data_IF_945446829656
#
_entry.id   IF_945446829656
#
_cell.length_a   1.000
_cell.length_b   1.000
_cell.length_c   1.000
_cell.angle_alpha   90.00
_cell.angle_beta   90.00
_cell.angle_gamma   90.00
#
_symmetry.space_group_name_H-M   'P 1'
#
loop_
_entity.id
_entity.type
_entity.pdbx_description
1 polymer ?
#
# COMPACT_ATOMS: atom_id res chain seq x y z
N UNK A 1 3.96 -11.73 16.12
CA UNK A 1 4.59 -10.58 15.83
C UNK A 1 3.96 -9.73 14.65
N UNK A 2 3.21 -7.94 14.74
CA UNK A 2 2.43 -7.92 13.63
C UNK A 2 3.57 -6.82 12.76
N UNK A 3 4.26 -8.10 11.46
CA UNK A 3 4.93 -6.81 10.47
C UNK A 3 4.24 -5.45 9.94
N UNK A 4 2.70 -5.58 10.24
CA UNK A 4 2.49 -4.10 9.67
C UNK A 4 2.85 -2.91 10.52
N UNK A 5 2.94 -3.84 11.85
CA UNK A 5 2.88 -2.02 12.99
C UNK A 5 4.65 -2.22 12.98
N UNK A 6 4.70 -2.96 12.59
CA UNK A 6 7.00 -3.11 12.65
C UNK A 6 7.07 -2.27 11.53
N UNK A 7 6.95 -2.57 10.18
CA UNK A 7 6.46 -1.27 9.06
C UNK A 7 6.64 -0.33 9.08
N UNK A 8 5.52 0.41 10.32
CA UNK A 8 4.56 1.14 10.26
C UNK A 8 5.80 2.24 11.63
N UNK A 9 6.51 1.31 12.14
CA UNK A 9 7.76 2.08 13.08
C UNK A 9 8.65 2.63 12.50
N UNK A 10 9.11 1.53 11.05
CA UNK A 10 10.58 1.81 10.21
C UNK A 10 10.22 2.76 9.47
N UNK A 11 8.88 2.90 9.28
CA UNK A 11 8.36 4.29 8.45
C UNK A 11 8.55 5.77 8.95
N UNK A 12 8.90 5.49 10.44
CA UNK A 12 8.63 6.92 11.24
C UNK A 12 7.52 7.51 11.10
N UNK A 13 5.89 6.26 10.78
CA UNK A 13 4.74 7.24 10.54
C UNK A 13 4.31 8.22 12.26
N UNK A 14 4.80 9.55 11.87
CA UNK A 14 4.03 10.42 12.92
C UNK A 14 2.70 10.90 12.51
N UNK A 15 1.75 11.00 13.39
CA UNK A 15 0.46 11.57 12.98
C UNK A 15 0.01 12.64 11.93
N UNK A 16 1.80 13.06 11.76
CA UNK A 16 1.49 14.43 10.21
C UNK A 16 1.30 13.58 9.62
N UNK A 17 2.53 12.50 9.33
CA UNK A 17 2.93 11.87 8.38
C UNK A 17 1.37 10.77 7.84
N UNK A 18 0.87 10.66 8.90
CA UNK A 18 -0.74 9.67 8.43
C UNK A 18 -1.86 10.72 7.96
N UNK A 19 -1.69 11.57 8.35
CA UNK A 19 -2.69 12.83 7.81
C UNK A 19 -2.28 13.11 6.30
N UNK A 20 -0.90 12.87 5.58
CA UNK A 20 -0.39 13.65 4.77
C UNK A 20 -0.76 12.14 3.64
N UNK A 21 -0.50 11.30 4.49
CA UNK A 21 -0.70 9.59 3.36
C UNK A 21 -1.68 9.34 3.12
N UNK A 22 -2.93 9.99 3.82
CA UNK A 22 -4.33 10.34 2.94
C UNK A 22 -5.20 10.89 2.01
N UNK A 23 -3.64 11.96 1.44
CA UNK A 23 -3.22 12.74 0.26
C UNK A 23 -3.83 11.44 -1.03
N UNK A 24 -4.50 11.89 -2.14
CA UNK A 24 -4.84 11.12 -2.91
C UNK A 24 -3.92 10.64 -3.83
N UNK A 25 -2.58 11.97 -4.05
CA UNK A 25 -1.52 12.00 -4.83
C UNK A 25 -0.77 10.78 -4.02
N UNK A 26 -0.62 10.73 -2.75
CA UNK A 26 0.23 10.21 -2.16
C UNK A 26 0.20 8.85 -2.51
N UNK A 27 -1.54 8.30 -2.10
CA UNK A 27 -1.63 6.94 -2.88
C UNK A 27 -1.88 6.30 -3.78
N UNK A 28 -2.32 7.01 -4.94
CA UNK A 28 -2.25 7.25 -6.05
C UNK A 28 -0.76 6.71 -6.75
N UNK A 29 0.34 7.76 -6.23
CA UNK A 29 1.82 7.72 -6.76
C UNK A 29 2.70 6.83 -6.16
N UNK A 30 2.01 6.15 -5.11
CA UNK A 30 2.76 4.47 -4.48
C UNK A 30 2.04 3.29 -5.23
N UNK A 31 1.42 3.16 -5.91
CA UNK A 31 1.23 2.18 -7.18
C UNK A 31 2.57 2.16 -7.90
N UNK A 32 2.74 3.52 -8.49
CA UNK A 32 3.80 3.48 -9.22
C UNK A 32 5.46 2.69 -8.39
N UNK A 33 5.40 2.56 -7.39
CA UNK A 33 6.90 1.71 -6.64
C UNK A 33 6.87 0.28 -7.24
N UNK A 34 5.87 -0.30 -7.13
CA UNK A 34 6.49 -1.44 -7.90
C UNK A 34 6.55 -1.73 -8.96
N UNK A 35 6.15 -0.86 -10.17
CA UNK A 35 6.39 -0.64 -11.41
C UNK A 35 7.59 -0.25 -11.79
N UNK A 36 8.33 1.04 -11.02
CA UNK A 36 9.54 1.48 -10.72
C UNK A 36 10.41 0.63 -10.07
N UNK A 37 10.29 0.04 -8.99
CA UNK A 37 11.52 -0.86 -8.16
C UNK A 37 11.67 -2.19 -9.60
N UNK A 38 10.74 -2.82 -10.04
CA UNK A 38 10.85 -3.87 -11.22
C UNK A 38 11.68 -3.10 -12.11
N UNK A 39 11.39 -2.32 -13.23
CA UNK A 39 11.95 -1.91 -14.03
C UNK A 39 13.66 -1.64 -13.51
N UNK A 40 13.69 -1.13 -12.31
CA UNK A 40 15.31 -0.74 -11.86
C UNK A 40 15.43 -2.16 -11.54
N UNK A 41 15.34 -3.18 -11.13
CA UNK A 41 15.76 -4.33 -11.31
C UNK A 41 15.89 -4.96 -12.87
N UNK A 42 14.88 -5.02 -13.89
CA UNK A 42 15.19 -5.32 -14.94
C UNK A 42 16.06 -4.76 -16.10
N UNK A 43 16.43 -3.46 -15.63
CA UNK A 43 17.23 -2.90 -16.82
C UNK A 43 18.61 -2.97 -16.11
N UNK A 44 18.75 -4.17 -14.78
CA UNK A 44 20.94 -4.69 -14.09
C UNK A 44 21.18 -4.83 -15.78
N UNK A 45 20.69 -5.82 -16.33
CA UNK A 45 21.58 -6.49 -17.34
C UNK A 45 22.44 -5.38 -18.92
N UNK A 46 21.21 -4.25 -18.53
CA UNK A 46 21.89 -3.23 -19.35
C UNK A 46 22.94 -2.02 -18.55
N UNK A 47 22.23 -1.79 -17.69
CA UNK A 47 23.11 -0.74 -16.66
C UNK A 47 24.40 -1.48 -15.77
N UNK A 48 24.23 -2.39 -15.75
CA UNK A 48 25.31 -3.36 -14.78
C UNK A 48 25.30 -2.79 -13.30
N UNK A 49 26.43 -2.48 -12.97
CA UNK A 49 26.73 -1.58 -11.65
C UNK A 49 25.54 -0.69 -11.57
N UNK A 50 25.93 0.36 -12.54
CA UNK A 50 24.70 1.51 -12.84
C UNK A 50 23.23 1.37 -12.24
N UNK A 51 22.98 0.00 -12.31
CA UNK A 51 21.52 -0.81 -12.26
C UNK A 51 21.06 -0.33 -10.44
N UNK A 52 22.07 0.01 -9.35
CA UNK A 52 21.93 0.34 -8.44
C UNK A 52 21.35 1.74 -7.92
N UNK A 53 21.27 2.55 -8.80
CA UNK A 53 21.08 3.98 -8.51
C UNK A 53 19.63 3.95 -8.92
N UNK A 54 19.05 3.12 -9.81
CA UNK A 54 17.44 3.56 -10.18
C UNK A 54 16.98 2.40 -8.95
N UNK A 55 17.66 1.71 -8.38
CA UNK A 55 16.90 0.69 -7.27
C UNK A 55 16.98 1.85 -5.97
N UNK A 56 18.23 2.21 -5.51
CA UNK A 56 18.15 3.01 -4.53
C UNK A 56 16.79 4.14 -4.39
N UNK A 57 17.01 4.78 -6.14
CA UNK A 57 15.82 5.99 -6.14
C UNK A 57 14.18 5.67 -6.00
N UNK A 58 14.17 4.35 -6.50
CA UNK A 58 12.92 3.60 -6.19
C UNK A 58 12.29 3.45 -4.84
N UNK A 59 13.82 3.39 -4.12
CA UNK A 59 13.62 2.61 -2.40
C UNK A 59 13.19 3.98 -1.74
N UNK A 60 13.95 4.93 -2.30
CA UNK A 60 14.16 6.48 -1.55
C UNK A 60 12.68 7.06 -2.43
N UNK A 61 11.92 6.93 -3.55
CA UNK A 61 11.27 7.31 -3.68
C UNK A 61 9.47 6.43 -2.72
N UNK A 62 9.25 5.36 -2.69
CA UNK A 62 8.69 4.60 -1.35
C UNK A 62 8.89 5.81 -0.10
N UNK A 63 9.62 6.04 0.37
CA UNK A 63 9.93 6.78 1.75
C UNK A 63 9.74 8.09 1.41
N UNK A 64 9.91 8.77 0.41
CA UNK A 64 10.06 10.10 0.23
C UNK A 64 8.18 10.62 0.20
N UNK A 65 7.77 9.87 -0.61
CA UNK A 65 6.57 9.62 -1.27
C UNK A 65 5.06 10.22 0.08
N UNK A 66 5.03 9.64 1.23
CA UNK A 66 4.58 9.99 2.37
C UNK A 66 4.67 11.25 2.58
N UNK A 67 6.11 11.92 2.64
CA UNK A 67 6.57 13.44 2.78
C UNK A 67 6.52 14.19 1.95
N UNK A 68 6.22 14.37 0.97
CA UNK A 68 6.03 15.24 -0.22
C UNK A 68 5.35 15.84 -0.53
N UNK A 69 3.79 15.23 -0.03
CA UNK A 69 2.45 15.87 -0.60
C UNK A 69 1.45 16.31 0.76
N UNK A 70 1.25 17.13 0.70
CA UNK A 70 0.57 18.53 1.95
C UNK A 70 -0.79 17.39 2.68
N UNK A 71 -1.10 17.75 3.19
CA UNK A 71 -2.68 17.32 4.14
C UNK A 71 -3.64 17.57 3.18
N UNK A 72 -4.51 16.71 2.46
CA UNK A 72 -5.67 16.60 1.84
C UNK A 72 -6.30 17.79 2.07
N UNK A 73 -7.07 18.83 1.37
CA UNK A 73 -8.05 19.33 1.54
C UNK A 73 -9.98 18.95 1.54
N UNK A 74 -9.68 17.52 0.93
CA UNK A 74 -11.17 16.97 1.07
C UNK A 74 -10.45 15.42 1.55
N UNK A 75 -11.34 14.55 1.91
CA UNK A 75 -11.12 13.49 2.77
C UNK A 75 -12.16 12.58 1.81
N UNK A 76 -13.04 13.04 1.48
CA UNK A 76 -14.45 12.57 0.69
C UNK A 76 -14.04 11.20 -0.27
N UNK A 77 -12.98 11.12 -0.90
CA UNK A 77 -12.27 10.67 -2.11
C UNK A 77 -12.12 8.83 -1.53
N UNK A 78 -11.82 8.09 -2.67
CA UNK A 78 -11.61 6.57 -2.35
C UNK A 78 -10.27 6.52 -1.33
N UNK A 79 -8.86 7.43 -2.10
CA UNK A 79 -7.61 7.28 -1.55
C UNK A 79 -7.61 7.51 0.13
N UNK A 80 -8.48 8.40 0.30
CA UNK A 80 -8.80 9.19 2.04
C UNK A 80 -8.95 8.03 2.77
N UNK A 81 -10.52 7.49 2.66
CA UNK A 81 -10.81 6.32 3.02
C UNK A 81 -9.89 5.08 2.75
N UNK A 82 -9.65 4.95 2.18
CA UNK A 82 -8.85 3.68 1.99
C UNK A 82 -7.90 3.70 3.38
N UNK A 83 -7.32 4.79 3.17
CA UNK A 83 -5.95 5.22 4.66
C UNK A 83 -6.78 4.81 5.95
N UNK A 84 -8.05 5.25 5.96
CA UNK A 84 -8.84 5.68 6.98
C UNK A 84 -9.07 4.33 7.71
N UNK A 85 -9.27 3.32 6.52
CA UNK A 85 -10.00 2.22 6.91
C UNK A 85 -8.87 1.20 7.36
N UNK A 86 -7.18 1.45 6.48
CA UNK A 86 -5.77 0.73 7.05
C UNK A 86 -5.94 1.21 8.61
N UNK A 87 -5.60 2.30 9.12
CA UNK A 87 -5.57 2.67 10.46
C UNK A 87 -6.09 2.03 11.41
N UNK A 88 -7.76 1.58 10.75
CA UNK A 88 -8.54 1.06 11.93
C UNK A 88 -8.19 -0.95 12.03
N UNK A 89 -7.98 -0.73 10.63
CA UNK A 89 -7.23 -2.05 10.71
C UNK A 89 -6.15 -2.53 11.18
N UNK A 90 -5.01 -1.56 11.44
CA UNK A 90 -3.87 -1.46 12.10
C UNK A 90 -4.28 -1.69 13.69
N UNK A 91 -5.21 -1.03 14.38
CA UNK A 91 -5.57 -0.80 15.51
C UNK A 91 -6.65 -1.73 15.57
N UNK A 92 -6.87 -3.09 15.12
CA UNK A 92 -7.83 -4.48 14.78
C UNK A 92 -7.56 -4.83 16.51
N UNK A 93 -6.58 -4.59 17.12
CA UNK A 93 -6.30 -5.28 18.80
C UNK A 93 -7.17 -4.41 19.30
N UNK A 94 -7.82 -3.79 19.17
CA UNK A 94 -7.95 -2.25 20.55
C UNK A 94 -9.75 -1.75 19.68
N UNK A 95 -9.71 -2.11 18.07
CA UNK A 95 -11.27 -1.82 17.88
C UNK A 95 -11.62 -3.65 17.07
N UNK A 96 -13.11 -3.19 17.74
CA UNK A 96 -14.09 -4.10 17.15
C UNK A 96 -14.38 -4.64 16.07
N UNK A 97 -13.32 -5.29 15.10
CA UNK A 97 -14.19 -5.20 13.76
C UNK A 97 -14.39 -6.72 13.34
N UNK A 98 -15.46 -6.44 12.61
CA UNK A 98 -16.20 -7.23 12.14
C UNK A 98 -15.44 -8.45 11.05
N UNK A 99 -15.35 -9.71 11.44
CA UNK A 99 -14.93 -11.24 11.39
C UNK A 99 -14.73 -11.32 9.89
N UNK A 100 -15.84 -10.93 9.17
CA UNK A 100 -15.73 -10.85 7.56
C UNK A 100 -14.91 -9.96 7.01
N UNK A 101 -14.52 -8.88 7.50
CA UNK A 101 -13.35 -8.14 6.84
C UNK A 101 -12.34 -8.44 7.20
N UNK A 102 -11.97 -8.96 7.94
CA UNK A 102 -10.73 -9.39 8.48
C UNK A 102 -10.07 -10.93 7.97
N UNK A 103 -11.19 -11.84 7.41
CA UNK A 103 -11.41 -13.04 6.45
C UNK A 103 -10.96 -12.34 5.24
N UNK A 104 -11.62 -11.17 4.33
CA UNK A 104 -11.28 -10.82 3.55
C UNK A 104 -10.06 -10.29 3.18
N UNK A 105 -9.34 -9.41 4.00
CA UNK A 105 -8.07 -8.93 4.44
C UNK A 105 -7.27 -9.68 4.43
N UNK A 106 -7.06 -10.85 4.88
CA UNK A 106 -6.25 -11.89 5.15
C UNK A 106 -6.35 -12.84 3.66
N UNK A 107 -7.33 -13.31 2.98
CA UNK A 107 -7.22 -13.74 1.85
C UNK A 107 -6.50 -12.68 0.66
N UNK A 108 -6.92 -11.57 0.84
CA UNK A 108 -6.17 -10.78 -0.41
C UNK A 108 -4.91 -10.64 -0.11
N UNK A 109 -4.28 -10.33 0.84
CA UNK A 109 -2.68 -10.49 1.52
C UNK A 109 -2.39 -11.60 0.78
N UNK A 110 -2.45 -12.94 0.85
CA UNK A 110 -2.68 -14.05 0.44
C UNK A 110 -2.31 -13.76 -0.98
N UNK A 111 -3.31 -13.87 -1.41
CA UNK A 111 -3.49 -13.55 -3.21
C UNK A 111 -2.18 -12.81 -3.76
N UNK A 112 -2.41 -11.53 -2.74
CA UNK A 112 -1.49 -10.84 -3.29
C UNK A 112 0.26 -11.27 -2.99
N UNK A 113 0.56 -12.11 -2.09
CA UNK A 113 1.59 -12.76 -1.77
C UNK A 113 1.88 -13.95 -2.86
N UNK A 114 1.05 -14.45 -3.52
CA UNK A 114 0.99 -15.51 -4.31
C UNK A 114 1.37 -15.23 -5.33
N UNK A 115 1.24 -14.02 -5.65
CA UNK A 115 1.86 -12.94 -7.28
C UNK A 115 3.20 -12.84 -7.07
N UNK A 116 4.14 -12.91 -5.91
CA UNK A 116 5.57 -12.59 -5.68
C UNK A 116 6.15 -13.63 -6.39
N UNK A 117 6.12 -14.96 -6.10
CA UNK A 117 7.22 -16.09 -6.62
C UNK A 117 6.52 -15.93 -8.45
N UNK A 118 5.70 -15.10 -9.05
CA UNK A 118 5.72 -15.17 -10.71
C UNK A 118 6.41 -13.49 -10.80
N UNK A 119 6.43 -13.21 -9.64
CA UNK A 119 7.16 -11.51 -10.15
C UNK A 119 8.99 -11.91 -9.71
N UNK A 120 9.40 -12.75 -8.78
CA UNK A 120 10.50 -13.17 -8.78
C UNK A 120 11.28 -13.58 -9.73
N UNK A 121 10.09 -14.53 -10.76
CA UNK A 121 10.62 -15.75 -11.82
C UNK A 121 10.68 -15.23 -13.12
N UNK A 122 9.58 -13.66 -13.36
CA UNK A 122 10.08 -12.63 -14.05
C UNK A 122 11.10 -11.82 -13.82
N UNK A 123 11.44 -11.87 -12.99
CA UNK A 123 13.15 -10.78 -12.54
C UNK A 123 14.29 -11.80 -12.84
N UNK A 124 13.91 -13.16 -12.46
CA UNK A 124 15.06 -14.21 -12.20
C UNK A 124 15.71 -14.38 -13.64
N UNK A 125 14.49 -14.79 -15.12
CA UNK A 125 14.32 -14.70 -16.54
C UNK A 125 14.30 -13.36 -17.01
N UNK A 126 14.27 -12.31 -16.48
CA UNK A 126 14.57 -11.21 -17.28
C UNK A 126 13.48 -11.44 -18.59
N UNK A 127 12.43 -11.82 -18.36
CA UNK A 127 10.98 -11.82 -19.37
C UNK A 127 10.00 -10.98 -18.57
N UNK A 128 10.35 -9.69 -19.67
CA UNK A 128 9.39 -8.67 -19.41
C UNK A 128 7.66 -8.99 -19.09
N UNK A 129 7.14 -9.77 -20.08
CA UNK A 129 5.93 -10.17 -19.94
C UNK A 129 5.54 -11.16 -18.46
N UNK A 130 6.19 -11.74 -17.72
CA UNK A 130 6.30 -12.09 -16.74
C UNK A 130 6.31 -11.31 -15.78
N UNK A 131 7.23 -10.68 -15.78
CA UNK A 131 7.45 -9.32 -14.60
C UNK A 131 6.55 -8.50 -14.53
N UNK A 132 5.68 -8.03 -15.80
CA UNK A 132 4.32 -7.14 -15.78
C UNK A 132 3.74 -8.04 -15.00
N UNK A 133 3.07 -9.16 -15.56
CA UNK A 133 2.39 -10.59 -15.26
C UNK A 133 2.54 -10.47 -13.71
N UNK A 134 3.20 -10.33 -13.08
CA UNK A 134 3.53 -10.51 -11.50
C UNK A 134 3.22 -9.59 -10.58
N UNK A 135 3.85 -8.09 -11.64
CA UNK A 135 3.48 -6.89 -10.94
C UNK A 135 1.48 -6.60 -10.90
N UNK A 136 1.09 -6.87 -12.27
CA UNK A 136 0.00 -6.67 -12.61
C UNK A 136 -0.98 -7.57 -11.45
N UNK A 137 -0.51 -8.73 -11.23
CA UNK A 137 -0.94 -9.53 -10.24
C UNK A 137 -1.22 -8.92 -8.61
N UNK A 138 0.26 -8.39 -8.31
CA UNK A 138 0.64 -8.10 -7.14
C UNK A 138 -0.08 -6.73 -6.45
N UNK A 139 -0.83 -5.62 -7.92
CA UNK A 139 -0.80 -4.60 -7.86
C UNK A 139 -2.41 -4.68 -7.93
N UNK A 140 -3.32 -5.42 -8.71
CA UNK A 140 -4.52 -5.77 -8.82
C UNK A 140 -5.28 -6.34 -7.02
N UNK A 141 -4.31 -7.31 -6.37
CA UNK A 141 -4.87 -7.71 -5.38
C UNK A 141 -4.94 -7.03 -4.46
N UNK A 142 -3.89 -5.92 -4.37
CA UNK A 142 -3.50 -4.72 -3.34
C UNK A 142 -4.32 -3.50 -3.57
N UNK A 143 -4.88 -3.08 -4.84
CA UNK A 143 -5.75 -1.92 -5.00
C UNK A 143 -7.13 -2.71 -4.23
N UNK A 144 -7.38 -3.93 -4.58
CA UNK A 144 -8.58 -4.77 -3.95
C UNK A 144 -8.44 -4.69 -2.53
N UNK A 145 -7.55 -5.22 -1.76
CA UNK A 145 -7.29 -4.69 -0.33
C UNK A 145 -7.38 -3.29 0.04
N UNK A 146 -6.84 -2.31 -0.57
CA UNK A 146 -7.15 -0.76 -0.56
C UNK A 146 -8.95 -0.60 -0.52
N UNK A 147 -9.24 -1.45 -1.33
CA UNK A 147 -11.06 -0.82 -1.62
C UNK A 147 -11.67 -1.47 -0.54
N UNK A 148 -11.15 -2.89 0.16
CA UNK A 148 -12.00 -3.52 1.35
C UNK A 148 -11.52 -2.68 2.39
N UNK A 149 -10.41 -1.69 2.76
CA UNK A 149 -10.41 -0.68 3.86
C UNK A 149 -11.69 0.41 3.60
N UNK A 150 -11.93 0.68 2.53
CA UNK A 150 -12.89 2.22 2.07
C UNK A 150 -14.22 1.26 3.05
N UNK A 151 -14.28 -0.11 2.67
CA UNK A 151 -15.83 -0.98 2.99
C UNK A 151 -15.74 -0.75 4.73
N UNK A 152 -14.64 -1.36 5.00
CA UNK A 152 -14.24 -1.48 6.48
C UNK A 152 -14.42 0.01 7.08
N UNK A 153 -13.82 0.79 6.45
CA UNK A 153 -14.35 2.59 6.90
C UNK A 153 -15.71 2.96 7.23
N UNK A 154 -16.27 2.96 6.13
CA UNK A 154 -17.80 2.67 5.59
C UNK A 154 -18.80 2.17 6.50
N UNK A 155 -18.25 0.81 7.30
CA UNK A 155 -18.92 0.15 8.14
C UNK A 155 -18.88 0.60 9.39
N UNK A 156 -17.51 0.91 9.78
CA UNK A 156 -17.43 1.60 10.83
C UNK A 156 -17.58 2.80 11.39
N UNK A 157 -17.61 3.83 9.84
CA UNK A 157 -18.78 4.97 10.33
C UNK A 157 -19.96 4.82 10.54
N UNK A 158 -20.28 3.95 9.92
CA UNK A 158 -21.95 3.76 10.68
C UNK A 158 -22.48 2.90 11.60
N UNK A 159 -21.56 1.97 12.10
CA UNK A 159 -22.22 1.57 13.37
C UNK A 159 -21.60 2.71 14.32
N UNK A 160 -20.74 3.72 14.48
CA UNK A 160 -19.97 4.73 15.06
C UNK A 160 -20.85 5.70 14.93
N UNK A 161 -22.07 6.22 14.73
CA UNK A 161 -22.39 7.81 14.49
C UNK A 161 -21.66 8.81 15.71
N UNK A 162 -21.13 9.40 15.17
CA UNK A 162 -20.42 10.55 16.08
C UNK A 162 -21.58 10.46 17.41
N UNK A 163 -21.22 10.89 18.80
CA UNK A 163 -22.04 11.64 19.48
C UNK A 163 -22.38 13.07 19.08
N UNK A 164 -23.48 13.28 18.56
CA UNK A 164 -23.77 14.51 17.86
C UNK A 164 -23.32 15.98 19.19
N UNK A 165 -22.46 16.68 18.07
CA UNK A 165 -21.32 17.76 18.76
C UNK A 165 -22.53 18.75 19.17
N UNK A 166 -23.07 18.49 20.51
CA UNK A 166 -23.58 19.69 21.04
C UNK A 166 -22.19 21.29 21.40
#
# INVERSE_FOLDING_TARGET
>A
MDIIKWSEKLMSMDDKSWQRHANPWSVYSRFSALPLISLAFWSREWLGAYALVPILLSLLWVWINPRVFGVPERTDNWASRGTFGERIYLNRHTESIPAHHLRACRVLQALSLAGVPVFIYGLYTLDLATLLLGNLWVMAFKAWFVDRMVWLYMDMKEARPEPEAQ
#
